data_IF_513850694118
#
_entry.id   IF_513850694118
#
_cell.length_a   1.000
_cell.length_b   1.000
_cell.length_c   1.000
_cell.angle_alpha   90.00
_cell.angle_beta   90.00
_cell.angle_gamma   90.00
#
_symmetry.space_group_name_H-M   'P 1'
#
loop_
_entity.id
_entity.type
_entity.pdbx_description
1 polymer ?
#
# COMPACT_ATOMS: atom_id res chain seq x y z
N UNK A 1 -16.86 -6.94 18.47
CA UNK A 1 -15.68 -7.45 19.57
C UNK A 1 -15.84 -7.99 20.62
N UNK A 2 -14.72 -8.58 20.85
CA UNK A 2 -14.88 -9.99 22.44
C UNK A 2 -15.05 -9.21 23.58
N UNK A 3 -15.74 -9.55 24.40
CA UNK A 3 -16.17 -8.52 25.60
C UNK A 3 -15.06 -8.29 26.42
N UNK A 4 -14.01 -9.53 26.39
CA UNK A 4 -12.61 -9.16 27.14
C UNK A 4 -12.02 -7.93 27.50
N UNK A 5 -12.03 -7.17 25.74
CA UNK A 5 -11.54 -6.26 25.04
C UNK A 5 -11.88 -4.73 25.45
N UNK A 6 -13.37 -5.04 25.94
CA UNK A 6 -14.56 -3.82 26.22
C UNK A 6 -14.34 -3.27 27.56
N UNK A 7 -13.23 -4.18 28.36
CA UNK A 7 -13.20 -3.52 29.73
C UNK A 7 -11.61 -2.94 29.70
N UNK A 8 -10.74 -3.27 28.44
CA UNK A 8 -9.66 -2.26 28.53
C UNK A 8 -9.78 -1.28 28.04
N UNK A 9 -8.85 -0.15 29.19
CA UNK A 9 -8.74 1.24 28.57
C UNK A 9 -8.08 2.01 27.28
N UNK A 10 -7.10 0.58 26.91
CA UNK A 10 -6.45 1.09 25.17
C UNK A 10 -7.42 1.67 24.83
N UNK A 11 -6.99 1.91 23.47
CA UNK A 11 -7.73 2.52 22.38
C UNK A 11 -7.52 1.78 21.44
N UNK A 12 -6.41 0.92 21.23
CA UNK A 12 -6.20 -0.42 20.17
C UNK A 12 -7.58 -1.16 19.82
N UNK A 13 -8.02 -1.90 20.53
CA UNK A 13 -9.11 -2.46 20.19
C UNK A 13 -10.16 -2.00 19.93
N UNK A 14 -10.45 -0.69 20.10
CA UNK A 14 -11.60 0.12 18.96
C UNK A 14 -10.73 0.21 17.78
N UNK A 15 -9.27 0.47 17.78
CA UNK A 15 -9.00 1.00 16.53
C UNK A 15 -9.00 -0.60 15.81
N UNK A 16 -8.42 -1.62 16.10
CA UNK A 16 -8.97 -3.10 15.27
C UNK A 16 -10.18 -3.45 14.92
N UNK A 17 -11.19 -2.70 16.23
CA UNK A 17 -12.92 -2.94 15.65
C UNK A 17 -13.26 -2.29 14.89
N UNK A 18 -12.58 -1.29 14.30
CA UNK A 18 -13.33 -0.53 13.74
C UNK A 18 -12.56 -0.83 11.94
N UNK A 19 -11.32 -1.26 12.15
CA UNK A 19 -10.85 -1.40 11.03
C UNK A 19 -11.01 -2.41 10.66
N UNK A 20 -11.80 -4.05 10.98
CA UNK A 20 -12.46 -5.11 11.00
C UNK A 20 -14.10 -4.69 10.07
N UNK A 21 -14.37 -3.51 10.35
CA UNK A 21 -15.64 -3.48 10.15
C UNK A 21 -15.68 -2.42 8.54
N UNK A 22 -14.22 -1.79 8.18
CA UNK A 22 -14.24 -1.53 7.39
C UNK A 22 -13.87 -2.48 6.18
N UNK A 23 -12.85 -3.13 6.76
CA UNK A 23 -12.41 -4.45 5.55
C UNK A 23 -13.68 -5.28 5.46
N UNK A 24 -14.49 -5.50 6.30
CA UNK A 24 -16.11 -6.26 6.05
C UNK A 24 -16.70 -5.42 5.39
N UNK A 25 -16.81 -4.22 5.03
CA UNK A 25 -17.75 -3.00 3.87
C UNK A 25 -17.52 -3.22 2.85
N UNK A 26 -15.61 -3.47 2.97
CA UNK A 26 -15.21 -3.32 1.60
C UNK A 26 -14.93 -4.28 0.84
N UNK A 27 -15.71 -5.45 1.17
CA UNK A 27 -15.38 -6.74 0.50
C UNK A 27 -17.01 -7.44 0.14
N UNK A 28 -18.00 -6.87 1.36
CA UNK A 28 -19.17 -6.91 0.62
C UNK A 28 -19.97 -6.07 0.27
N UNK A 29 -19.29 -4.65 -0.02
CA UNK A 29 -19.90 -3.48 -1.05
C UNK A 29 -19.80 -4.31 -2.62
N UNK A 30 -20.55 -3.96 -3.45
CA UNK A 30 -20.87 -4.61 -4.46
C UNK A 30 -20.37 -2.89 -4.85
N UNK A 31 -20.07 -2.25 -6.27
CA UNK A 31 -19.75 -0.75 -6.78
C UNK A 31 -20.35 0.52 -5.80
N UNK A 32 -19.90 1.08 -4.68
CA UNK A 32 -19.79 2.13 -4.70
C UNK A 32 -21.13 2.31 -3.32
N UNK A 33 -21.86 1.40 -3.01
CA UNK A 33 -22.72 1.68 -1.43
C UNK A 33 -22.35 1.85 -0.46
N UNK A 34 -20.87 0.94 -0.30
CA UNK A 34 -19.99 1.12 1.07
C UNK A 34 -18.87 1.77 1.47
N UNK A 35 -18.51 2.78 0.22
CA UNK A 35 -17.00 3.08 -0.03
C UNK A 35 -17.11 4.33 0.49
N UNK A 36 -18.50 5.31 1.08
CA UNK A 36 -18.35 6.58 2.17
C UNK A 36 -18.30 5.63 3.57
N UNK A 37 -19.13 4.96 4.15
CA UNK A 37 -19.08 4.02 5.32
C UNK A 37 -17.84 3.51 5.46
N UNK A 38 -17.19 2.83 4.50
CA UNK A 38 -15.48 2.38 4.92
C UNK A 38 -14.96 3.53 5.20
N UNK A 39 -14.75 4.82 4.66
CA UNK A 39 -14.00 5.59 4.86
C UNK A 39 -14.07 5.88 6.26
N UNK A 40 -15.16 6.35 6.52
CA UNK A 40 -15.69 7.05 7.93
C UNK A 40 -15.17 5.51 8.88
N UNK A 41 -15.26 4.80 8.89
CA UNK A 41 -14.60 3.79 9.95
C UNK A 41 -13.30 3.72 9.59
N UNK A 42 -12.26 3.84 8.71
CA UNK A 42 -11.07 4.03 8.47
C UNK A 42 -10.58 5.50 9.19
N UNK A 43 -11.52 6.43 9.40
CA UNK A 43 -11.48 7.75 9.67
C UNK A 43 -11.13 7.25 10.95
N UNK A 44 -11.98 7.15 11.68
CA UNK A 44 -12.69 6.33 13.14
C UNK A 44 -11.21 5.84 13.99
N UNK A 45 -11.06 4.99 13.14
CA UNK A 45 -9.98 3.65 13.47
C UNK A 45 -8.27 4.28 13.27
N UNK A 46 -7.83 5.35 12.31
CA UNK A 46 -6.98 6.27 12.27
C UNK A 46 -7.14 6.64 13.55
N UNK A 47 -8.04 7.55 13.82
CA UNK A 47 -7.98 8.39 15.01
C UNK A 47 -7.40 7.67 16.09
N UNK A 48 -7.90 6.46 16.32
CA UNK A 48 -7.30 5.27 17.84
C UNK A 48 -6.67 4.89 17.34
N UNK A 49 -5.97 4.96 16.44
CA UNK A 49 -4.78 4.06 16.17
C UNK A 49 -3.40 5.32 16.62
N UNK A 50 -3.71 6.38 16.10
CA UNK A 50 -2.63 7.86 16.46
C UNK A 50 -2.94 8.01 17.81
N UNK A 51 -4.13 7.75 18.41
CA UNK A 51 -3.84 7.83 19.89
C UNK A 51 -3.29 6.85 21.17
N UNK A 52 -2.98 5.71 20.20
CA UNK A 52 -2.47 4.39 20.54
C UNK A 52 -1.08 4.83 20.66
N UNK A 53 -0.72 5.07 19.85
CA UNK A 53 0.83 5.44 19.03
C UNK A 53 1.58 6.56 20.07
N UNK A 54 0.80 7.25 20.54
CA UNK A 54 1.10 8.42 21.25
C UNK A 54 1.31 7.94 22.59
N UNK A 55 0.61 7.20 23.27
CA UNK A 55 0.60 6.72 24.23
C UNK A 55 2.13 6.26 25.10
N UNK A 56 2.43 7.21 26.22
CA UNK A 56 3.82 6.80 26.66
C UNK A 56 4.04 5.45 26.68
N UNK A 57 5.45 4.91 26.70
CA UNK A 57 5.60 3.31 26.77
C UNK A 57 5.96 2.76 28.13
N UNK A 58 4.79 1.70 28.38
CA UNK A 58 4.89 1.10 29.77
C UNK A 58 5.05 -0.23 29.71
N UNK A 59 6.20 -0.78 30.24
CA UNK A 59 6.88 -2.07 30.07
C UNK A 59 6.15 -2.49 31.23
N UNK A 60 5.89 -4.19 30.72
CA UNK A 60 6.47 -5.03 29.63
C UNK A 60 5.39 -5.33 28.67
N UNK A 61 4.05 -4.91 28.98
CA UNK A 61 2.82 -5.44 27.83
C UNK A 61 2.98 -4.90 26.40
N UNK A 62 4.25 -4.38 26.05
CA UNK A 62 3.82 -3.20 25.18
C UNK A 62 4.48 -4.04 23.24
N UNK A 63 4.74 -4.89 23.65
CA UNK A 63 5.43 -4.75 21.79
C UNK A 63 4.46 -5.51 21.00
N UNK A 64 2.92 -6.30 21.82
CA UNK A 64 2.19 -6.83 21.09
C UNK A 64 1.11 -5.71 20.63
N UNK A 65 1.23 -4.80 21.51
CA UNK A 65 0.52 -3.34 21.30
C UNK A 65 0.98 -2.64 20.12
N UNK A 66 2.45 -2.38 20.17
CA UNK A 66 3.36 -2.27 18.95
C UNK A 66 2.98 -2.91 17.64
N UNK A 67 3.19 -4.48 17.41
CA UNK A 67 3.06 -5.18 16.42
C UNK A 67 1.50 -5.09 15.87
N UNK A 68 0.42 -5.17 16.60
CA UNK A 68 -0.94 -4.58 16.54
C UNK A 68 -1.08 -3.07 15.61
N UNK A 69 -0.83 -1.75 16.46
CA UNK A 69 -0.52 -0.66 15.78
C UNK A 69 0.44 -0.81 14.59
N UNK A 70 0.94 -1.45 14.30
CA UNK A 70 2.10 -1.66 12.87
C UNK A 70 0.88 -2.39 11.44
N UNK A 71 0.42 -3.46 12.44
CA UNK A 71 -0.37 -4.13 11.50
C UNK A 71 -1.85 -3.41 11.44
N UNK A 72 -2.44 -2.60 12.25
CA UNK A 72 -3.34 -1.91 11.61
C UNK A 72 -3.05 -0.74 10.69
N UNK A 73 -1.94 -0.23 11.27
CA UNK A 73 -1.49 1.28 9.69
C UNK A 73 -1.81 0.62 8.89
N UNK A 74 -0.69 -0.61 8.52
CA UNK A 74 -0.40 -1.23 7.20
C UNK A 74 -1.71 -1.77 6.40
N UNK A 75 -2.90 -2.06 7.06
CA UNK A 75 -4.03 -2.48 6.61
C UNK A 75 -4.84 -0.94 6.32
N UNK A 76 -4.61 -0.37 7.13
CA UNK A 76 -5.22 1.14 7.32
C UNK A 76 -4.94 1.68 5.58
N UNK A 77 -3.71 1.47 5.50
CA UNK A 77 -3.22 1.97 3.94
C UNK A 77 -3.61 1.50 2.69
N UNK A 78 -3.26 0.37 3.15
CA UNK A 78 -3.75 -0.82 2.08
C UNK A 78 -4.75 -0.63 1.66
N UNK A 79 -5.98 -0.55 2.95
CA UNK A 79 -7.67 -0.88 2.28
C UNK A 79 -7.82 0.85 1.94
N UNK A 80 -7.17 1.80 2.60
CA UNK A 80 -7.34 3.09 1.42
C UNK A 80 -6.33 3.12 -0.07
N UNK A 81 -5.37 2.44 -0.13
CA UNK A 81 -5.50 1.99 -1.55
C UNK A 81 -6.32 1.41 -2.24
N UNK A 82 -6.68 0.46 -1.94
CA UNK A 82 -7.84 -0.28 -2.86
C UNK A 82 -9.28 0.37 -2.78
N UNK A 83 -9.92 1.37 -1.69
CA UNK A 83 -10.87 2.08 -2.13
C UNK A 83 -10.62 3.57 -3.17
N UNK A 84 -9.33 3.99 -3.58
CA UNK A 84 -8.92 4.67 -4.12
C UNK A 84 -8.71 4.22 -5.85
N UNK A 85 -8.08 3.11 -5.67
CA UNK A 85 -8.19 2.25 -6.80
C UNK A 85 -9.31 1.68 -7.47
N UNK A 86 -10.44 1.53 -6.67
CA UNK A 86 -11.41 1.57 -7.05
C UNK A 86 -12.92 2.65 -7.80
N UNK A 87 -11.80 3.79 -6.91
CA UNK A 87 -12.88 4.77 -7.61
C UNK A 87 -12.05 5.98 -8.79
N UNK A 88 -11.47 4.85 -9.04
CA UNK A 88 -10.27 5.31 -11.25
C UNK A 88 -11.87 4.75 -11.60
N UNK A 89 -11.95 5.75 -12.85
CA UNK A 89 -13.12 5.32 -14.33
C UNK A 89 -12.76 4.01 -15.08
N UNK A 90 -13.42 3.57 -15.50
CA UNK A 90 -13.56 2.31 -16.39
C UNK A 90 -12.41 2.15 -17.61
N UNK A 91 -11.94 3.57 -17.73
CA UNK A 91 -10.64 3.39 -18.48
C UNK A 91 -9.02 4.08 -18.07
N UNK A 92 -9.06 3.61 -16.56
CA UNK A 92 -7.84 3.17 -16.15
C UNK A 92 -7.32 5.02 -15.56
N UNK A 93 -7.70 6.13 -15.79
CA UNK A 93 -7.87 7.36 -15.64
C UNK A 93 -7.83 7.77 -14.32
N UNK A 94 -6.97 7.90 -13.54
CA UNK A 94 -7.18 8.59 -12.21
C UNK A 94 -8.11 9.62 -12.03
N UNK A 95 -9.46 8.83 -11.52
CA UNK A 95 -10.47 9.92 -11.15
C UNK A 95 -9.77 11.01 -10.16
N UNK A 96 -10.24 12.20 -9.85
CA UNK A 96 -10.21 12.76 -9.13
C UNK A 96 -10.22 12.57 -7.71
N UNK A 97 -8.80 12.02 -6.15
CA UNK A 97 -8.95 12.35 -5.57
C UNK A 97 -9.31 12.77 -4.55
N UNK A 98 -10.53 12.35 -3.51
CA UNK A 98 -10.88 13.18 -2.52
C UNK A 98 -10.52 13.76 -1.55
N UNK A 99 -9.81 14.81 -1.41
CA UNK A 99 -9.20 16.15 -0.19
C UNK A 99 -9.31 14.66 0.70
N UNK A 100 -10.17 14.60 1.59
CA UNK A 100 -10.92 13.72 2.25
C UNK A 100 -9.76 12.50 2.96
N UNK A 101 -9.96 11.94 1.51
CA UNK A 101 -9.01 11.04 0.88
C UNK A 101 -7.53 10.85 1.67
N UNK A 102 -7.01 11.95 0.77
CA UNK A 102 -5.64 12.25 0.75
C UNK A 102 -4.98 12.14 1.89
N UNK A 103 -5.91 13.13 2.72
CA UNK A 103 -5.52 14.06 4.02
C UNK A 103 -5.65 12.59 4.67
N UNK A 104 -6.33 11.32 4.63
CA UNK A 104 -6.04 10.32 6.12
C UNK A 104 -5.39 9.34 5.73
N UNK A 105 -4.72 9.45 4.29
CA UNK A 105 -3.67 8.73 4.29
C UNK A 105 -2.34 9.28 4.52
N UNK A 106 -2.20 10.55 4.08
CA UNK A 106 -1.09 11.10 4.77
C UNK A 106 -0.95 11.13 6.38
N UNK A 107 -2.24 11.04 6.92
CA UNK A 107 -2.08 10.52 8.73
C UNK A 107 -1.71 9.30 8.95
N UNK A 108 -2.18 8.60 8.28
CA UNK A 108 -1.56 7.10 8.51
C UNK A 108 -0.54 6.97 8.17
N UNK A 109 -0.29 7.47 6.69
CA UNK A 109 1.03 7.34 6.37
C UNK A 109 2.24 7.60 7.86
N UNK A 110 1.97 9.20 8.22
CA UNK A 110 2.66 9.72 9.40
C UNK A 110 3.01 9.00 10.61
N UNK A 111 1.76 8.11 10.49
CA UNK A 111 1.94 7.11 12.24
C UNK A 111 2.84 5.93 11.68
N UNK A 112 2.36 5.48 10.23
CA UNK A 112 3.68 4.52 10.16
C UNK A 112 4.89 4.85 10.13
N UNK A 113 5.45 6.19 9.39
CA UNK A 113 6.70 6.70 9.67
C UNK A 113 7.18 6.73 11.12
N UNK A 114 6.47 7.31 12.19
CA UNK A 114 6.79 7.15 13.63
C UNK A 114 7.02 5.50 14.05
N UNK A 115 6.21 4.25 13.44
CA UNK A 115 6.13 3.54 14.25
C UNK A 115 7.17 2.76 13.92
N UNK A 116 7.60 3.22 12.66
CA UNK A 116 8.94 2.69 11.52
C UNK A 116 10.16 2.94 12.59
N UNK A 117 10.06 3.97 13.40
CA UNK A 117 11.77 4.11 14.13
C UNK A 117 11.68 3.51 14.86
N UNK A 118 11.01 2.71 15.73
CA UNK A 118 10.90 1.35 16.42
C UNK A 118 10.84 -0.05 16.13
N UNK A 119 11.38 0.10 14.49
CA UNK A 119 10.70 -1.10 13.79
C UNK A 119 11.47 -0.70 12.48
N UNK A 120 13.06 -1.33 12.20
CA UNK A 120 13.63 -1.27 11.14
C UNK A 120 13.05 -2.00 9.86
N UNK A 121 12.05 -3.14 10.15
CA UNK A 121 11.43 -3.79 9.37
C UNK A 121 10.03 -3.23 8.26
N UNK A 122 9.30 -2.24 9.07
CA UNK A 122 8.52 -1.21 8.62
C UNK A 122 8.85 -0.28 7.24
N UNK A 123 10.31 -0.06 7.02
CA UNK A 123 10.62 0.53 6.57
C UNK A 123 10.10 0.36 4.54
N UNK A 124 10.19 -1.04 4.52
CA UNK A 124 9.45 -1.03 3.30
C UNK A 124 8.47 -1.06 2.85
N UNK A 125 7.16 -1.20 4.45
CA UNK A 125 6.05 -0.75 4.03
C UNK A 125 5.78 1.18 3.58
N UNK A 126 6.54 1.78 4.67
CA UNK A 126 6.99 3.01 4.58
C UNK A 126 7.02 3.56 3.12
N UNK A 127 8.01 2.99 2.90
CA UNK A 127 8.18 3.19 0.88
C UNK A 127 7.03 2.78 0.29
N UNK A 128 6.46 1.75 0.29
CA UNK A 128 5.41 1.19 -0.46
C UNK A 128 4.27 2.05 -0.62
N UNK A 129 3.86 2.49 0.72
CA UNK A 129 3.08 3.71 1.04
C UNK A 129 3.10 5.33 0.48
N UNK A 130 4.67 5.27 0.91
CA UNK A 130 5.49 6.86 0.43
C UNK A 130 4.91 6.95 -1.43
N UNK A 131 5.33 5.56 -2.34
CA UNK A 131 4.90 5.79 -3.67
C UNK A 131 3.72 5.61 -3.82
N UNK A 132 2.53 5.21 -3.26
CA UNK A 132 1.35 5.28 -3.24
C UNK A 132 0.93 6.80 -3.08
N UNK A 133 1.11 7.35 -2.02
CA UNK A 133 0.40 8.67 -1.78
C UNK A 133 0.90 9.50 -2.81
N UNK A 134 2.09 9.26 -3.22
CA UNK A 134 2.60 10.09 -4.38
C UNK A 134 2.30 10.33 -5.77
N UNK A 135 1.46 8.83 -6.06
CA UNK A 135 0.47 8.32 -7.28
C UNK A 135 -1.28 8.95 -6.76
N UNK A 136 -1.38 9.00 -5.60
CA UNK A 136 -2.69 9.29 -5.11
C UNK A 136 -2.67 11.29 -5.13
N UNK A 137 -1.62 11.51 -4.66
CA UNK A 137 -1.29 12.99 -5.16
C UNK A 137 -1.30 13.59 -6.53
N UNK A 138 -1.30 13.50 -7.29
CA UNK A 138 -0.79 13.46 -9.00
C UNK A 138 0.62 13.46 -8.99
N UNK A 139 1.61 13.83 -7.90
CA UNK A 139 2.52 14.16 -7.90
C UNK A 139 3.89 13.77 -9.19
N UNK A 140 4.75 14.67 -9.70
CA UNK A 140 5.13 14.42 -10.46
C UNK A 140 5.87 12.98 -10.72
N UNK A 141 5.38 12.46 -12.21
CA UNK A 141 5.63 11.02 -12.80
C UNK A 141 7.16 11.03 -12.53
N UNK A 142 8.18 11.78 -12.84
CA UNK A 142 9.48 11.30 -13.18
C UNK A 142 9.85 11.35 -11.95
N UNK A 143 9.41 11.93 -10.42
CA UNK A 143 10.22 12.05 -9.22
C UNK A 143 9.68 10.75 -8.35
N UNK A 144 8.36 10.04 -9.14
CA UNK A 144 7.70 9.24 -8.51
C UNK A 144 8.55 7.79 -9.09
N UNK A 145 9.11 8.22 -10.22
CA UNK A 145 10.09 7.06 -11.05
C UNK A 145 11.13 6.96 -10.32
N UNK A 146 11.85 8.08 -10.43
CA UNK A 146 13.96 7.99 -8.98
C UNK A 146 12.97 7.65 -8.06
N UNK A 147 12.71 7.31 -7.00
CA UNK A 147 12.72 7.03 -5.97
C UNK A 147 12.11 5.26 -6.08
N UNK A 148 11.21 4.85 -6.98
CA UNK A 148 11.08 3.44 -7.29
C UNK A 148 12.54 2.80 -7.69
N UNK A 149 13.39 3.51 -8.44
CA UNK A 149 14.83 3.34 -8.91
C UNK A 149 15.84 3.64 -7.84
N UNK A 150 15.82 4.37 -7.17
CA UNK A 150 16.67 4.38 -6.54
C UNK A 150 16.59 3.12 -5.10
N UNK A 151 14.98 2.42 -5.16
CA UNK A 151 15.26 1.55 -4.01
C UNK A 151 14.86 0.33 -4.91
N UNK A 152 14.91 0.59 -6.50
CA UNK A 152 15.20 -0.88 -6.69
C UNK A 152 16.96 -1.06 -6.98
N UNK A 153 17.83 -0.24 -6.98
CA UNK A 153 19.09 -0.65 -7.47
C UNK A 153 20.22 -0.40 -6.06
N UNK A 154 19.33 0.21 -4.63
CA UNK A 154 19.98 -0.61 -3.32
C UNK A 154 20.23 -1.71 -2.83
N UNK A 155 19.30 -2.35 -3.75
CA UNK A 155 18.95 -3.59 -3.25
C UNK A 155 19.85 -4.69 -4.46
N UNK A 156 20.33 -4.33 -5.50
CA UNK A 156 20.89 -5.55 -6.50
C UNK A 156 22.39 -5.01 -6.26
N UNK A 157 22.69 -4.72 -5.13
CA UNK A 157 24.66 -4.01 -4.76
C UNK A 157 24.59 -4.88 -3.55
N UNK A 158 23.17 -5.41 -2.46
CA UNK A 158 24.06 -6.01 -1.39
C UNK A 158 23.17 -7.86 -1.35
N UNK A 159 23.83 -8.59 -1.83
CA UNK A 159 23.61 -10.16 -1.63
C UNK A 159 23.80 -10.14 -0.48
N UNK A 160 24.86 -10.05 0.27
CA UNK A 160 25.50 -10.59 1.24
C UNK A 160 24.77 -10.44 2.80
N UNK A 161 23.63 -9.73 2.50
CA UNK A 161 23.30 -9.74 3.73
C UNK A 161 21.86 -9.62 4.08
N UNK A 162 21.37 -10.85 4.16
CA UNK A 162 19.82 -11.02 4.63
C UNK A 162 19.83 -12.62 5.22
N UNK A 163 19.05 -13.03 6.70
CA UNK A 163 18.41 -13.39 6.88
C UNK A 163 17.20 -13.53 5.95
N UNK A 164 17.18 -15.00 5.71
CA UNK A 164 15.85 -15.08 4.17
C UNK A 164 14.58 -14.91 4.42
N UNK A 165 14.18 -14.37 5.89
CA UNK A 165 12.73 -13.96 6.39
C UNK A 165 12.81 -12.55 5.98
N UNK A 166 13.99 -11.37 6.12
CA UNK A 166 13.64 -9.94 5.62
C UNK A 166 13.99 -9.65 4.34
N UNK A 167 14.28 -10.74 3.59
CA UNK A 167 14.35 -10.75 1.97
C UNK A 167 13.44 -10.80 1.24
N UNK A 168 12.22 -11.57 1.45
CA UNK A 168 11.12 -11.59 1.54
C UNK A 168 10.22 -11.15 1.38
N UNK A 169 10.31 -9.94 2.63
CA UNK A 169 8.81 -9.05 3.28
C UNK A 169 9.10 -7.62 2.25
N UNK A 170 10.97 -7.43 2.09
CA UNK A 170 10.98 -6.35 1.08
C UNK A 170 10.50 -6.32 -0.51
N UNK A 171 10.78 -7.50 -1.13
CA UNK A 171 10.43 -8.00 -2.12
C UNK A 171 9.03 -7.81 -2.36
N UNK A 172 8.39 -8.34 -1.46
CA UNK A 172 6.69 -8.20 -1.68
C UNK A 172 5.93 -6.35 -1.88
N UNK A 173 6.40 -5.71 -0.68
CA UNK A 173 6.33 -4.16 -0.78
C UNK A 173 7.15 -3.64 -2.16
N UNK A 174 7.83 -4.27 -2.76
CA UNK A 174 8.93 -3.78 -3.86
C UNK A 174 7.78 -4.29 -5.31
N UNK A 175 7.20 -5.40 -5.41
CA UNK A 175 6.72 -5.85 -6.10
C UNK A 175 5.25 -4.97 -6.28
N UNK A 176 4.82 -4.71 -5.34
CA UNK A 176 3.42 -4.13 -5.14
C UNK A 176 3.65 -2.80 -5.53
N UNK A 177 5.18 -2.12 -5.23
CA UNK A 177 5.41 -0.72 -5.59
C UNK A 177 5.28 0.00 -7.40
N UNK A 178 6.07 -1.51 -7.85
CA UNK A 178 6.22 -1.81 -9.17
C UNK A 178 4.88 -1.76 -9.80
N UNK A 179 4.38 -3.16 -9.59
CA UNK A 179 2.80 -2.63 -9.99
C UNK A 179 1.60 -1.65 -9.93
N UNK A 180 1.61 -1.08 -8.87
CA UNK A 180 1.34 0.13 -8.65
C UNK A 180 1.57 1.52 -9.76
N UNK A 181 2.83 1.58 -10.17
CA UNK A 181 3.89 2.66 -10.81
C UNK A 181 3.64 1.98 -12.37
N UNK A 182 3.54 0.71 -12.63
CA UNK A 182 3.11 0.49 -14.07
C UNK A 182 1.44 0.67 -14.32
N UNK A 183 0.63 0.84 -13.05
CA UNK A 183 -0.60 0.77 -13.49
C UNK A 183 -1.10 2.67 -13.83
N UNK A 184 -0.10 3.62 -12.75
CA UNK A 184 -0.73 4.93 -12.61
C UNK A 184 0.13 5.81 -13.18
N UNK A 185 1.48 5.28 -13.57
CA UNK A 185 2.40 6.28 -14.62
C UNK A 185 1.86 6.05 -15.93
N UNK A 186 2.04 7.34 -17.01
CA UNK A 186 2.26 7.62 -18.25
C UNK A 186 3.67 6.85 -18.66
N UNK A 187 3.11 6.15 -19.84
CA UNK A 187 4.11 4.98 -20.77
C UNK A 187 5.15 6.03 -21.14
N UNK A 188 5.26 7.01 -21.40
CA UNK A 188 6.47 7.76 -21.90
C UNK A 188 7.75 7.93 -21.40
N UNK A 189 7.49 7.81 -19.39
CA UNK A 189 8.26 8.08 -18.38
C UNK A 189 8.83 6.71 -17.68
N UNK A 190 8.95 5.64 -18.22
CA UNK A 190 9.41 4.34 -18.05
C UNK A 190 10.38 4.16 -18.73
N UNK A 191 11.65 4.70 -19.15
CA UNK A 191 12.50 4.56 -19.99
C UNK A 191 12.88 3.36 -20.10
N UNK A 192 13.82 2.28 -21.15
CA UNK A 192 13.44 2.30 -22.75
C UNK A 192 12.20 1.83 -23.12
N UNK A 193 12.01 1.60 -24.63
CA UNK A 193 10.55 0.52 -24.66
C UNK A 193 11.01 -1.10 -24.08
N UNK A 194 10.08 -1.44 -23.55
CA UNK A 194 9.85 -3.24 -22.99
C UNK A 194 10.58 -2.50 -21.89
N UNK A 195 10.54 -1.57 -21.13
CA UNK A 195 11.39 -1.36 -19.71
C UNK A 195 10.07 -2.05 -18.16
N UNK A 196 8.84 -1.29 -19.04
CA UNK A 196 7.85 -1.81 -18.29
C UNK A 196 7.48 -2.97 -18.42
N UNK A 197 7.36 -3.37 -19.55
CA UNK A 197 6.87 -5.14 -19.29
C UNK A 197 8.11 -5.92 -18.70
N UNK A 198 9.19 -5.49 -18.24
CA UNK A 198 10.26 -6.21 -17.81
C UNK A 198 10.27 -5.82 -16.10
N UNK A 199 9.68 -5.17 -15.56
CA UNK A 199 9.87 -4.47 -14.50
C UNK A 199 8.17 -5.08 -14.07
N UNK A 200 7.25 -5.28 -14.87
CA UNK A 200 5.74 -5.96 -14.83
C UNK A 200 5.88 -7.43 -14.35
N UNK A 201 6.89 -7.94 -15.11
CA UNK A 201 7.51 -9.60 -15.56
C UNK A 201 8.02 -9.87 -14.26
N UNK A 202 9.01 -9.24 -13.85
CA UNK A 202 9.90 -9.27 -12.12
C UNK A 202 8.44 -9.11 -11.14
N UNK A 203 7.99 -8.24 -11.28
CA UNK A 203 6.88 -7.82 -9.99
C UNK A 203 6.23 -9.34 -10.33
N UNK A 204 5.55 -9.83 -11.22
CA UNK A 204 4.80 -11.02 -11.65
C UNK A 204 5.11 -11.83 -10.68
N UNK A 205 6.32 -12.41 -10.99
CA UNK A 205 7.64 -13.22 -10.65
C UNK A 205 7.55 -13.60 -9.08
N UNK A 206 7.84 -12.57 -8.58
CA UNK A 206 7.71 -12.14 -7.04
C UNK A 206 6.38 -12.23 -6.27
N UNK A 207 5.37 -11.82 -7.14
CA UNK A 207 3.97 -12.35 -6.25
C UNK A 207 3.77 -13.58 -6.46
N UNK A 208 3.94 -14.27 -7.92
CA UNK A 208 3.86 -15.97 -7.44
C UNK A 208 4.57 -16.33 -6.82
N UNK A 209 5.65 -15.62 -6.02
CA UNK A 209 6.49 -16.57 -5.31
C UNK A 209 5.78 -16.53 -3.75
N UNK A 210 5.83 -15.64 -3.55
CA UNK A 210 5.15 -14.89 -2.37
C UNK A 210 3.36 -15.21 -2.24
N UNK A 211 3.16 -15.76 -3.23
CA UNK A 211 1.24 -16.91 -3.10
C UNK A 211 0.44 -15.48 -3.53
N UNK A 212 0.61 -14.58 -4.05
CA UNK A 212 -0.18 -13.41 -4.10
C UNK A 212 -1.06 -13.36 -5.70
N UNK A 213 -2.08 -14.38 -5.74
CA UNK A 213 -2.70 -14.82 -7.16
C UNK A 213 -3.33 -13.40 -7.81
N UNK A 214 -3.99 -12.84 -6.58
CA UNK A 214 -4.68 -11.06 -7.05
C UNK A 214 -3.65 -10.42 -8.48
N UNK A 215 -2.61 -9.94 -7.57
CA UNK A 215 -1.94 -9.15 -7.58
C UNK A 215 -1.23 -9.43 -8.81
N UNK A 216 -0.89 -11.20 -9.14
CA UNK A 216 -0.34 -12.15 -10.67
C UNK A 216 -1.38 -11.66 -11.76
N UNK A 217 -2.93 -11.69 -11.67
CA UNK A 217 -3.79 -11.49 -12.17
C UNK A 217 -3.52 -9.97 -12.75
N UNK A 218 -3.40 -9.01 -11.84
CA UNK A 218 -3.33 -7.44 -12.28
C UNK A 218 -2.11 -7.18 -13.09
N UNK A 219 -0.99 -7.64 -12.63
CA UNK A 219 0.43 -7.78 -13.52
C UNK A 219 0.22 -7.99 -15.29
N UNK A 220 -0.66 -9.20 -15.14
CA UNK A 220 -0.81 -10.16 -16.27
C UNK A 220 -1.66 -9.84 -17.30
N UNK A 221 -2.71 -8.33 -16.81
CA UNK A 221 -3.58 -7.80 -17.48
C UNK A 221 -2.80 -6.56 -18.47
N UNK A 222 -2.07 -5.76 -17.03
CA UNK A 222 -1.37 -4.41 -17.33
C UNK A 222 -0.55 -5.20 -18.71
N UNK A 223 0.04 -6.28 -18.69
CA UNK A 223 1.19 -6.97 -19.95
C UNK A 223 0.52 -7.42 -21.10
N UNK A 224 -0.57 -7.77 -21.00
CA UNK A 224 -1.64 -7.80 -22.46
C UNK A 224 -1.54 -6.24 -22.96
N UNK A 225 -2.49 -5.58 -22.28
CA UNK A 225 -2.71 -4.58 -22.33
C UNK A 225 -1.34 -3.71 -23.11
N UNK A 226 0.18 -3.70 -22.67
CA UNK A 226 1.31 -3.36 -22.99
C UNK A 226 1.41 -4.12 -24.58
N UNK A 227 1.38 -5.26 -24.76
CA UNK A 227 1.68 -6.05 -26.14
C UNK A 227 0.60 -6.09 -26.86
N UNK A 228 -0.56 -5.66 -26.96
CA UNK A 228 -2.08 -5.23 -27.75
C UNK A 228 -1.89 -3.78 -28.68
N UNK A 229 -1.09 -2.99 -27.83
CA UNK A 229 -0.54 -1.25 -28.25
C UNK A 229 0.41 -1.42 -29.23
N UNK A 230 0.89 -2.41 -29.49
CA UNK A 230 2.11 -2.43 -30.45
C UNK A 230 1.72 -2.54 -32.20
N UNK A 231 0.40 -2.28 -32.96
CA UNK A 231 0.06 -2.00 -34.02
C UNK A 231 -0.65 -0.53 -34.03
N UNK A 232 -0.12 0.21 -35.40
CA UNK A 232 -0.77 1.56 -35.77
C UNK A 232 0.31 2.88 -35.40
N UNK A 233 1.77 1.90 -35.87
CA UNK A 233 1.96 3.42 -36.53
C UNK A 233 3.14 2.88 -37.73
N UNK A 234 2.38 2.20 -38.73
CA UNK A 234 2.95 2.40 -40.20
C UNK A 234 2.07 2.48 -41.14
N UNK A 235 2.65 3.70 -41.91
CA UNK A 235 2.31 4.35 -42.89
C UNK A 235 2.81 5.86 -43.35
#
# INVERSE_FOLDING_TARGET
MPRALHTLDHPLPKAVSLLCKAVQLSLTSQKGEGTLSCQAHCERASGYLNTSISLPLAPPSNWLNKGVELLVCDLLLTLRTSLWQRGGGANGEPGPVLSSQLAGFQRDLSSLRRIGQCYRQAQHKVFLHETTVRLMAGASPTRTHQLLEHSLRRRSHNPESSAEGECLLGERERAHAILLACRHLPLPLLTPPGHRARLLAEAKRTLERVGDRRSVQDCQQILLRLSGGTTIAAS
#
